data_IF_527618039314
#
_entry.id   IF_527618039314
#
_cell.length_a   1.000
_cell.length_b   1.000
_cell.length_c   1.000
_cell.angle_alpha   90.00
_cell.angle_beta   90.00
_cell.angle_gamma   90.00
#
_symmetry.space_group_name_H-M   'P 1'
#
loop_
_entity.id
_entity.type
_entity.pdbx_description
1 polymer ?
#
# COMPACT_ATOMS: atom_id res chain seq x y z
N UNK A 1 -4.31 67.86 16.52
CA UNK A 1 -4.63 67.98 14.99
C UNK A 1 -3.59 69.19 14.79
N UNK A 2 -2.12 68.78 14.13
CA UNK A 2 -1.62 69.69 13.79
C UNK A 2 -1.28 69.41 12.16
N UNK A 3 -1.20 70.16 11.45
CA UNK A 3 -0.65 69.55 9.84
C UNK A 3 0.87 69.59 9.52
N UNK A 4 1.02 68.68 8.83
CA UNK A 4 1.85 68.59 7.74
C UNK A 4 3.46 69.54 7.52
N UNK A 5 4.32 69.25 7.42
CA UNK A 5 5.61 69.57 6.49
C UNK A 5 6.36 68.36 6.07
N UNK A 6 6.36 68.42 4.56
CA UNK A 6 7.11 67.59 4.39
C UNK A 6 8.88 67.90 3.92
N UNK A 7 9.80 67.38 4.17
CA UNK A 7 11.25 67.66 3.38
C UNK A 7 10.79 66.19 2.14
N UNK A 8 10.86 67.08 0.92
CA UNK A 8 11.23 66.26 -0.02
C UNK A 8 12.74 66.09 -0.46
N UNK A 9 13.27 64.96 -0.54
CA UNK A 9 14.78 64.76 -0.50
C UNK A 9 14.21 63.24 -2.04
N UNK A 10 14.86 63.43 -3.23
CA UNK A 10 14.98 62.83 -4.09
C UNK A 10 16.51 62.06 -3.83
N UNK A 11 15.75 60.63 -4.21
CA UNK A 11 17.24 59.40 -3.87
C UNK A 11 16.72 58.38 -4.32
N UNK A 12 16.61 58.47 -5.61
CA UNK A 12 16.76 56.65 -6.02
C UNK A 12 15.76 55.35 -5.36
N UNK A 13 14.39 55.44 -6.30
CA UNK A 13 13.95 54.69 -6.47
C UNK A 13 13.84 53.70 -7.39
N UNK A 14 14.71 52.91 -6.34
CA UNK A 14 15.14 51.28 -6.87
C UNK A 14 13.95 50.72 -6.36
N UNK A 15 13.17 50.46 -7.66
CA UNK A 15 11.99 49.71 -8.04
C UNK A 15 12.17 47.96 -7.90
N UNK A 16 12.18 47.68 -6.97
CA UNK A 16 12.59 46.21 -6.40
C UNK A 16 11.43 45.75 -6.81
N UNK A 17 10.55 45.22 -8.14
CA UNK A 17 9.46 44.44 -8.42
C UNK A 17 10.06 43.01 -8.47
N UNK A 18 9.43 42.88 -6.80
CA UNK A 18 9.16 41.36 -6.17
C UNK A 18 8.07 40.80 -7.57
N UNK A 19 8.14 40.13 -8.26
CA UNK A 19 7.65 39.45 -9.37
C UNK A 19 7.15 38.12 -8.51
N UNK A 20 6.25 38.25 -8.18
CA UNK A 20 5.44 36.99 -7.17
C UNK A 20 5.36 35.70 -8.64
N UNK A 21 6.21 34.89 -8.92
CA UNK A 21 6.43 33.81 -9.90
C UNK A 21 5.21 32.57 -9.00
N UNK A 22 3.64 32.71 -10.03
CA UNK A 22 3.24 31.90 -9.63
C UNK A 22 3.48 30.24 -9.68
N UNK A 23 4.23 29.41 -8.15
CA UNK A 23 4.75 28.13 -8.13
C UNK A 23 3.20 27.02 -8.84
N UNK A 24 3.59 27.14 -10.37
CA UNK A 24 2.49 25.87 -10.28
C UNK A 24 2.56 24.50 -9.27
N UNK A 25 1.44 24.07 -8.39
CA UNK A 25 1.51 23.44 -7.80
C UNK A 25 0.78 22.05 -9.02
N UNK A 26 1.73 21.40 -9.16
CA UNK A 26 1.90 19.70 -10.32
C UNK A 26 1.91 19.05 -9.38
N UNK A 27 0.55 18.52 -8.13
CA UNK A 27 0.68 17.47 -7.63
C UNK A 27 -0.84 16.76 -8.42
N UNK A 28 -0.06 16.10 -9.04
CA UNK A 28 -1.55 14.35 -9.53
C UNK A 28 -0.24 13.77 -8.85
N UNK A 29 -0.55 13.27 -7.77
CA UNK A 29 -0.50 11.55 -6.72
C UNK A 29 -1.18 10.93 -7.97
N UNK A 30 -0.31 10.13 -9.04
CA UNK A 30 -0.93 8.59 -9.48
C UNK A 30 -0.58 7.79 -7.99
N UNK A 31 -1.82 7.43 -7.79
CA UNK A 31 -1.91 6.51 -6.89
C UNK A 31 -1.74 5.65 -7.76
N UNK A 32 -0.40 4.83 -7.61
CA UNK A 32 0.31 3.50 -8.66
C UNK A 32 0.19 2.86 -7.45
N UNK A 33 -0.62 1.69 -8.64
CA UNK A 33 -0.43 0.16 -7.54
C UNK A 33 1.41 0.09 -7.40
N UNK A 34 1.52 -0.45 -5.87
CA UNK A 34 2.40 -0.76 -5.57
C UNK A 34 3.30 -1.93 -6.57
N UNK A 35 4.13 -2.30 -7.00
CA UNK A 35 4.17 -3.71 -7.17
C UNK A 35 4.16 -4.57 -6.61
N UNK A 36 3.32 -5.55 -6.64
CA UNK A 36 2.95 -7.11 -6.13
C UNK A 36 4.05 -7.78 -5.84
N UNK A 37 5.16 -7.82 -4.62
CA UNK A 37 6.05 -8.84 -4.63
C UNK A 37 5.44 -10.47 -5.51
N UNK A 38 6.49 -10.77 -6.57
CA UNK A 38 6.33 -11.96 -7.05
C UNK A 38 7.47 -13.17 -6.96
N UNK A 39 6.75 -14.21 -6.95
CA UNK A 39 8.32 -15.28 -7.73
C UNK A 39 7.37 -16.18 -8.13
N UNK A 40 8.04 -17.52 -8.30
CA UNK A 40 8.04 -19.00 -8.57
C UNK A 40 7.50 -19.51 -7.27
N UNK A 41 6.06 -20.20 -7.66
CA UNK A 41 5.22 -20.58 -6.19
C UNK A 41 6.21 -21.73 -5.56
N UNK A 42 6.96 -22.20 -5.74
CA UNK A 42 7.80 -23.21 -4.56
C UNK A 42 8.98 -22.28 -3.83
N UNK A 43 9.51 -21.20 -4.90
CA UNK A 43 9.98 -19.56 -3.90
C UNK A 43 9.17 -19.05 -3.19
N UNK A 44 8.07 -19.05 -3.39
CA UNK A 44 7.48 -18.05 -2.33
C UNK A 44 6.74 -18.63 -0.56
N UNK A 45 6.20 -20.26 -1.35
CA UNK A 45 6.04 -20.93 -0.25
C UNK A 45 7.18 -20.97 0.47
N UNK A 46 8.40 -21.51 0.05
CA UNK A 46 9.36 -22.02 0.99
C UNK A 46 9.92 -20.19 1.77
N UNK A 47 9.94 -19.19 0.81
CA UNK A 47 10.39 -17.68 1.95
C UNK A 47 8.91 -17.61 3.07
N UNK A 48 7.98 -18.21 2.58
CA UNK A 48 6.62 -18.37 3.70
C UNK A 48 7.15 -19.08 5.08
N UNK A 49 7.53 -20.03 4.89
CA UNK A 49 7.98 -20.93 5.58
C UNK A 49 9.09 -20.78 6.10
N UNK A 50 10.14 -20.16 5.59
CA UNK A 50 11.43 -19.62 6.02
C UNK A 50 11.72 -18.62 6.81
N UNK A 51 11.39 -17.44 6.70
CA UNK A 51 10.90 -16.02 6.78
C UNK A 51 10.22 -16.48 8.33
N UNK A 52 8.68 -16.99 7.93
CA UNK A 52 7.45 -16.35 8.82
C UNK A 52 6.97 -17.25 9.62
N UNK A 53 7.99 -18.91 9.37
CA UNK A 53 6.67 -19.98 9.89
C UNK A 53 5.43 -20.14 9.26
N UNK A 54 5.19 -19.45 8.18
CA UNK A 54 3.66 -19.80 7.89
C UNK A 54 3.91 -21.36 6.90
N UNK A 55 2.67 -21.64 7.26
CA UNK A 55 2.18 -22.90 6.40
C UNK A 55 0.84 -23.00 5.87
N UNK A 56 0.53 -23.77 4.85
CA UNK A 56 -0.57 -23.39 4.02
C UNK A 56 -1.97 -23.67 5.17
N UNK A 57 -2.60 -22.66 5.19
CA UNK A 57 -3.91 -22.84 6.00
C UNK A 57 -5.18 -22.76 5.66
N UNK A 58 -5.16 -22.44 3.98
CA UNK A 58 -6.48 -22.76 2.86
C UNK A 58 -6.38 -22.55 1.38
N UNK A 59 -7.28 -23.06 0.80
CA UNK A 59 -6.77 -22.59 -0.72
C UNK A 59 -7.87 -22.56 -1.40
N UNK A 60 -8.06 -21.80 -2.70
CA UNK A 60 -9.36 -21.42 -3.16
C UNK A 60 -9.10 -21.02 -4.50
N UNK A 61 -10.11 -21.77 -6.01
CA UNK A 61 -9.97 -21.22 -7.06
C UNK A 61 -10.72 -20.32 -6.72
N UNK A 62 -10.26 -18.88 -7.26
CA UNK A 62 -10.72 -17.58 -7.57
C UNK A 62 -11.05 -17.55 -9.32
N UNK A 63 -10.65 -18.10 -10.04
CA UNK A 63 -10.95 -18.48 -11.74
C UNK A 63 -10.27 -19.66 -11.78
N UNK A 64 -10.44 -19.94 -13.55
CA UNK A 64 -9.97 -20.91 -14.18
C UNK A 64 -8.56 -21.05 -14.07
N UNK A 65 -8.30 -19.70 -13.68
CA UNK A 65 -6.62 -19.54 -13.82
C UNK A 65 -5.83 -18.84 -12.69
N UNK A 66 -6.76 -18.62 -11.09
CA UNK A 66 -6.30 -18.22 -10.35
C UNK A 66 -6.65 -18.69 -9.04
N UNK A 67 -5.61 -19.43 -8.30
CA UNK A 67 -5.86 -20.52 -7.01
C UNK A 67 -5.42 -19.00 -6.11
N UNK A 68 -6.09 -18.79 -5.16
CA UNK A 68 -6.40 -17.76 -3.50
C UNK A 68 -5.55 -19.03 -2.72
N UNK A 69 -4.21 -18.56 -2.16
CA UNK A 69 -4.07 -19.29 -0.78
C UNK A 69 -3.86 -17.99 0.15
N UNK A 70 -3.93 -19.40 1.37
CA UNK A 70 -3.97 -18.34 3.12
C UNK A 70 -2.95 -18.85 3.69
N UNK A 71 -1.64 -18.47 4.20
CA UNK A 71 -0.77 -19.44 5.34
C UNK A 71 -1.01 -18.30 6.50
N UNK A 72 -0.20 -19.16 7.42
CA UNK A 72 -0.50 -19.05 8.65
C UNK A 72 0.52 -19.38 9.35
N UNK A 73 1.20 -18.90 10.66
CA UNK A 73 1.93 -19.15 11.17
C UNK A 73 1.51 -19.44 13.17
N UNK A 74 1.67 -19.86 13.91
CA UNK A 74 1.39 -20.52 15.15
C UNK A 74 1.71 -19.53 15.88
N UNK A 75 2.42 -18.22 15.37
CA UNK A 75 2.58 -16.66 16.48
C UNK A 75 1.41 -16.04 15.58
N UNK A 76 0.75 -16.43 14.64
CA UNK A 76 -0.66 -15.21 14.41
C UNK A 76 0.07 -14.43 13.00
N UNK A 77 1.35 -14.69 12.30
CA UNK A 77 1.44 -13.60 11.13
C UNK A 77 0.58 -14.82 9.81
N UNK A 78 -0.27 -14.23 8.91
CA UNK A 78 -0.13 -14.19 7.86
C UNK A 78 0.01 -13.50 6.71
N UNK A 79 -0.28 -14.86 5.71
CA UNK A 79 -0.23 -13.80 4.25
C UNK A 79 -1.08 -14.94 2.90
N UNK A 80 -1.43 -14.17 1.99
CA UNK A 80 -2.38 -14.65 1.12
C UNK A 80 -2.07 -14.22 -0.02
N UNK A 81 -1.06 -15.65 -0.99
CA UNK A 81 -1.00 -15.52 -2.31
C UNK A 81 -1.66 -15.41 -3.30
N UNK A 82 -1.77 -14.92 -4.36
CA UNK A 82 -2.65 -15.07 -5.00
C UNK A 82 -1.51 -15.93 -6.38
N UNK A 83 -2.13 -17.40 -7.35
CA UNK A 83 -1.22 -18.09 -8.13
C UNK A 83 -2.00 -18.29 -9.21
N UNK A 84 -1.08 -18.19 -10.10
CA UNK A 84 -1.44 -18.49 -12.12
C UNK A 84 -1.38 -19.88 -12.21
N UNK A 85 -2.12 -20.65 -12.83
CA UNK A 85 -1.41 -21.83 -13.68
C UNK A 85 -0.24 -21.76 -14.54
N UNK A 86 0.02 -20.66 -14.29
CA UNK A 86 2.08 -20.55 -15.04
C UNK A 86 2.81 -20.89 -13.71
N UNK A 87 2.73 -21.10 -12.44
CA UNK A 87 3.26 -21.21 -11.17
C UNK A 87 3.47 -19.61 -10.68
N UNK A 88 3.25 -18.66 -10.93
CA UNK A 88 3.69 -17.53 -10.17
C UNK A 88 2.76 -17.15 -9.40
N UNK A 89 3.24 -17.22 -8.07
CA UNK A 89 2.33 -16.27 -7.05
C UNK A 89 3.05 -15.21 -7.04
N UNK A 90 1.79 -14.52 -6.05
CA UNK A 90 2.44 -12.54 -5.89
C UNK A 90 1.67 -12.98 -3.84
N UNK A 91 2.01 -12.16 -3.68
CA UNK A 91 1.48 -12.10 -2.21
C UNK A 91 0.65 -10.55 -1.96
N UNK A 92 -0.71 -11.08 -2.25
CA UNK A 92 -1.68 -9.91 -2.11
C UNK A 92 -2.37 -9.24 -0.74
N UNK A 93 -1.98 -10.12 0.20
CA UNK A 93 -1.43 -9.37 1.49
C UNK A 93 -1.14 -10.30 2.35
N UNK A 94 -1.06 -9.27 3.20
CA UNK A 94 0.25 -9.80 4.43
C UNK A 94 -0.45 -9.28 5.90
N UNK A 95 -0.26 -10.04 6.95
CA UNK A 95 -0.19 -9.15 8.29
C UNK A 95 -0.13 -10.06 9.55
N UNK A 96 -0.55 -10.16 10.77
CA UNK A 96 -0.17 -10.61 12.11
C UNK A 96 -1.99 -10.93 12.86
N UNK A 97 -1.33 -11.46 13.85
CA UNK A 97 -2.57 -11.14 14.40
C UNK A 97 -4.00 -11.97 13.91
N UNK A 98 -3.47 -13.40 13.35
CA UNK A 98 -4.33 -14.16 12.58
C UNK A 98 -5.39 -14.67 13.75
N UNK A 99 -6.26 -15.01 13.95
CA UNK A 99 -7.70 -15.71 14.63
C UNK A 99 -8.55 -16.84 14.15
N UNK A 100 -8.88 -17.87 14.26
CA UNK A 100 -9.68 -18.65 13.66
C UNK A 100 -10.92 -18.29 14.13
N UNK A 101 -11.63 -18.02 13.35
CA UNK A 101 -13.20 -17.74 13.38
C UNK A 101 -13.90 -19.03 13.60
N UNK A 102 -15.18 -19.69 14.77
CA UNK A 102 -16.04 -20.31 14.85
C UNK A 102 -17.18 -20.44 13.85
N UNK A 103 -16.74 -20.37 12.59
CA UNK A 103 -18.43 -20.45 11.66
C UNK A 103 -19.23 -21.20 11.87
N UNK A 104 -20.41 -21.40 12.48
CA UNK A 104 -21.73 -22.16 13.17
C UNK A 104 -21.94 -22.15 11.50
N UNK A 105 -21.83 -23.50 10.65
CA UNK A 105 -22.93 -23.42 10.15
C UNK A 105 -24.34 -23.47 10.17
N UNK A 106 -25.70 -22.27 9.60
CA UNK A 106 -27.00 -22.99 9.50
C UNK A 106 -26.92 -24.00 9.14
N UNK A 107 -27.27 -25.16 9.72
CA UNK A 107 -28.14 -26.32 8.99
C UNK A 107 -27.46 -27.90 8.96
N UNK A 108 -26.62 -27.63 9.52
CA UNK A 108 -25.58 -28.72 9.98
C UNK A 108 -26.84 -29.86 10.54
N UNK A 109 -27.16 -30.99 10.46
CA UNK A 109 -27.66 -31.76 11.39
C UNK A 109 -26.37 -32.89 12.13
N UNK A 110 -26.61 -32.58 13.18
CA UNK A 110 -25.84 -33.76 14.21
C UNK A 110 -26.02 -34.90 13.49
#
# INVERSE_FOLDING_TARGET
MKRMKMPTLVGTMLASMVAFTAIPVSGANAAGARPMPCAAHGDMVSFLEKRYKESPRALGLVSVTGLMEIYVSKKGSWSILMTTTKGKSCIIAAGNNWEDAVVKVAGDPA
#
